data_IF_529258325549
#
_entry.id   IF_529258325549
#
_cell.length_a   1.000
_cell.length_b   1.000
_cell.length_c   1.000
_cell.angle_alpha   90.00
_cell.angle_beta   90.00
_cell.angle_gamma   90.00
#
_symmetry.space_group_name_H-M   'P 1'
#
loop_
_entity.id
_entity.type
_entity.pdbx_description
1 polymer ?
#
# COMPACT_ATOMS: atom_id res chain seq x y z
N UNK A 1 -9.51 -7.94 5.50
CA UNK A 1 -10.02 -9.04 5.16
C UNK A 1 -11.30 -9.68 5.28
N UNK A 2 -11.91 -9.44 4.19
CA UNK A 2 -12.95 -9.32 4.61
C UNK A 2 -14.35 -9.79 5.34
N UNK A 3 -15.06 -9.79 6.28
CA UNK A 3 -15.92 -10.12 7.17
C UNK A 3 -16.21 -11.59 6.77
N UNK A 4 -16.75 -11.53 5.62
CA UNK A 4 -17.15 -13.78 5.45
C UNK A 4 -15.99 -14.38 5.52
N UNK A 5 -15.25 -13.70 5.08
CA UNK A 5 -13.79 -14.94 5.83
C UNK A 5 -13.63 -15.70 7.19
N UNK A 6 -14.06 -14.40 8.18
CA UNK A 6 -13.79 -14.41 9.54
C UNK A 6 -15.20 -15.84 10.06
N UNK A 7 -16.03 -15.52 9.48
CA UNK A 7 -17.80 -16.15 9.83
C UNK A 7 -17.31 -17.55 9.22
N UNK A 8 -16.28 -17.91 7.77
CA UNK A 8 -16.05 -19.46 7.01
C UNK A 8 -15.45 -19.96 8.21
N UNK A 9 -14.39 -19.45 8.80
CA UNK A 9 -13.41 -19.98 9.74
C UNK A 9 -13.80 -20.73 11.06
N UNK A 10 -15.03 -19.73 11.65
CA UNK A 10 -15.17 -19.65 12.67
C UNK A 10 -16.50 -21.00 12.33
N UNK A 11 -17.14 -21.26 11.46
CA UNK A 11 -18.17 -22.12 10.79
C UNK A 11 -17.19 -23.56 10.89
N UNK A 12 -16.22 -23.11 10.40
CA UNK A 12 -15.52 -24.79 10.74
C UNK A 12 -14.43 -24.96 11.86
N UNK A 13 -14.54 -24.38 12.71
CA UNK A 13 -13.97 -24.55 14.44
C UNK A 13 -15.38 -24.69 15.05
N UNK A 14 -16.42 -24.21 14.77
CA UNK A 14 -17.66 -24.86 14.88
C UNK A 14 -17.89 -26.52 14.94
N UNK A 15 -17.91 -26.90 13.48
CA UNK A 15 -18.15 -28.27 13.06
C UNK A 15 -16.68 -28.97 13.65
N UNK A 16 -15.58 -28.38 13.53
CA UNK A 16 -14.72 -29.20 14.11
C UNK A 16 -14.63 -29.59 15.33
N UNK A 17 -15.22 -28.91 16.72
CA UNK A 17 -15.03 -28.90 18.19
C UNK A 17 -16.76 -29.61 18.15
N UNK A 18 -17.88 -29.33 17.37
CA UNK A 18 -19.05 -30.19 17.29
C UNK A 18 -18.65 -31.75 16.88
N UNK A 19 -18.00 -32.23 16.47
CA UNK A 19 -17.34 -33.24 15.81
C UNK A 19 -16.38 -34.20 16.92
N UNK A 20 -15.86 -33.55 17.62
CA UNK A 20 -14.76 -33.95 18.98
C UNK A 20 -15.77 -34.79 20.20
N UNK A 21 -16.81 -33.15 20.12
CA UNK A 21 -17.64 -33.83 21.17
C UNK A 21 -18.57 -34.89 20.68
N UNK A 22 -19.12 -34.92 19.43
CA UNK A 22 -19.97 -35.90 19.14
C UNK A 22 -19.11 -37.28 19.03
N UNK A 23 -18.16 -37.10 18.94
CA UNK A 23 -16.86 -38.53 18.78
C UNK A 23 -16.69 -39.21 20.68
N UNK A 24 -16.31 -38.22 20.99
CA UNK A 24 -15.97 -38.51 22.65
C UNK A 24 -17.13 -38.75 23.43
N UNK A 25 -18.23 -37.99 23.41
CA UNK A 25 -19.31 -38.32 24.35
C UNK A 25 -20.70 -38.75 23.84
N UNK A 26 -20.77 -39.29 22.24
CA UNK A 26 -22.07 -39.78 21.96
C UNK A 26 -21.92 -40.18 20.34
N UNK A 27 -21.26 -41.52 20.64
CA UNK A 27 -20.93 -42.78 19.84
C UNK A 27 -22.62 -42.82 19.49
N UNK A 28 -22.59 -43.19 18.21
CA UNK A 28 -23.43 -43.96 17.16
C UNK A 28 -23.01 -44.36 15.71
N UNK A 29 -23.82 -45.49 15.47
CA UNK A 29 -22.77 -46.50 14.19
C UNK A 29 -23.19 -45.51 13.54
N UNK A 30 -21.40 -45.52 13.22
CA UNK A 30 -21.45 -44.63 11.42
C UNK A 30 -21.75 -45.43 10.21
N UNK A 31 -21.86 -44.67 9.47
CA UNK A 31 -22.06 -45.65 7.74
C UNK A 31 -21.13 -45.03 7.06
N UNK A 32 -20.29 -45.57 5.92
CA UNK A 32 -19.56 -45.04 4.64
C UNK A 32 -20.19 -43.56 4.48
N UNK A 33 -21.20 -43.46 3.79
CA UNK A 33 -21.76 -41.63 3.85
C UNK A 33 -21.18 -41.28 4.52
N UNK A 34 -21.71 -41.10 6.13
CA UNK A 34 -21.11 -40.09 6.95
C UNK A 34 -19.94 -39.70 7.06
N UNK A 35 -18.97 -40.59 7.08
CA UNK A 35 -17.54 -40.64 7.53
C UNK A 35 -16.95 -40.12 6.41
N UNK A 36 -17.54 -40.26 5.23
CA UNK A 36 -16.89 -39.63 3.85
C UNK A 36 -17.05 -38.22 3.99
N UNK A 37 -18.46 -37.45 4.06
CA UNK A 37 -18.96 -36.55 4.09
C UNK A 37 -18.48 -35.62 5.27
N UNK A 38 -18.06 -36.39 6.29
CA UNK A 38 -17.36 -35.57 7.17
C UNK A 38 -15.88 -35.47 7.49
N UNK A 39 -15.23 -36.25 6.70
CA UNK A 39 -13.83 -36.46 5.65
C UNK A 39 -13.41 -35.33 4.71
N UNK A 40 -14.39 -34.86 4.02
CA UNK A 40 -14.30 -34.28 2.94
C UNK A 40 -14.22 -32.49 3.73
N UNK A 41 -15.53 -32.37 4.57
CA UNK A 41 -15.82 -30.93 4.84
C UNK A 41 -14.35 -30.76 6.62
N UNK A 42 -14.26 -31.24 7.05
CA UNK A 42 -13.38 -31.58 8.20
C UNK A 42 -11.39 -31.15 6.95
N UNK A 43 -11.36 -32.70 5.91
CA UNK A 43 -9.96 -32.47 5.43
C UNK A 43 -9.51 -30.74 4.25
N UNK A 44 -11.16 -30.34 3.96
CA UNK A 44 -11.36 -29.11 3.48
C UNK A 44 -10.71 -27.99 3.86
N UNK A 45 -11.84 -28.10 5.40
CA UNK A 45 -11.08 -26.81 6.40
C UNK A 45 -9.68 -27.02 6.59
N UNK A 46 -9.28 -27.65 7.05
CA UNK A 46 -7.92 -27.77 7.80
C UNK A 46 -7.38 -27.27 6.26
N UNK A 47 -7.19 -27.75 5.26
CA UNK A 47 -6.10 -27.80 3.81
C UNK A 47 -6.55 -26.06 3.98
N UNK A 48 -8.00 -25.62 3.83
CA UNK A 48 -8.17 -23.97 3.73
C UNK A 48 -7.34 -23.38 5.02
N UNK A 49 -7.16 -23.47 5.85
CA UNK A 49 -6.68 -22.82 7.25
C UNK A 49 -5.28 -23.17 7.19
N UNK A 50 -4.55 -24.24 6.60
CA UNK A 50 -3.42 -24.36 6.65
C UNK A 50 -2.69 -23.90 5.54
N UNK A 51 -3.47 -23.74 4.44
CA UNK A 51 -3.03 -22.57 3.50
C UNK A 51 -2.68 -21.50 3.22
N UNK A 52 -3.73 -20.74 4.94
CA UNK A 52 -3.89 -19.16 4.84
C UNK A 52 -2.79 -19.04 5.85
N UNK A 53 -2.36 -19.92 6.42
CA UNK A 53 -1.33 -19.76 7.62
C UNK A 53 0.14 -19.75 6.87
N UNK A 54 0.15 -20.96 6.38
CA UNK A 54 1.49 -21.04 5.14
C UNK A 54 1.29 -19.58 4.39
N UNK A 55 0.66 -19.00 3.84
CA UNK A 55 0.48 -17.90 3.40
C UNK A 55 1.03 -16.69 3.80
N UNK A 56 0.41 -16.55 5.29
CA UNK A 56 0.84 -15.56 6.38
C UNK A 56 2.24 -15.59 6.58
N UNK A 57 2.63 -16.68 6.89
CA UNK A 57 3.96 -17.17 7.36
C UNK A 57 5.04 -16.72 6.26
N UNK A 58 4.97 -17.02 4.84
CA UNK A 58 5.70 -17.09 3.72
C UNK A 58 5.59 -15.86 2.96
N UNK A 59 4.63 -15.03 3.40
CA UNK A 59 4.05 -13.24 2.39
C UNK A 59 5.30 -12.50 3.52
N UNK A 60 6.19 -11.86 2.72
CA UNK A 60 6.91 -11.03 3.36
C UNK A 60 6.02 -9.46 2.73
N UNK A 61 5.79 -8.63 3.88
CA UNK A 61 5.11 -7.47 3.90
C UNK A 61 6.11 -6.14 4.67
N UNK A 62 6.43 -5.53 3.52
CA UNK A 62 7.40 -4.37 4.03
C UNK A 62 7.19 -3.21 3.07
N UNK A 63 6.61 -2.01 4.09
CA UNK A 63 6.36 -0.46 2.88
C UNK A 63 4.60 -0.90 2.54
N UNK A 64 4.19 -1.77 3.11
CA UNK A 64 2.74 -1.57 2.25
C UNK A 64 2.63 -2.78 1.64
N UNK A 65 3.84 -3.76 0.63
CA UNK A 65 4.14 -4.20 -0.66
C UNK A 65 3.79 -5.75 0.25
N UNK A 66 3.22 -6.60 -0.78
CA UNK A 66 3.72 -8.24 -0.28
C UNK A 66 4.55 -8.42 -1.59
N UNK A 67 5.19 -9.44 -1.21
CA UNK A 67 6.26 -10.58 -1.68
C UNK A 67 6.41 -12.12 -1.34
N UNK A 68 6.09 -12.90 -2.32
CA UNK A 68 6.78 -14.10 -1.45
C UNK A 68 8.11 -14.63 -2.53
N UNK A 69 8.89 -15.05 -1.95
CA UNK A 69 10.27 -15.96 -2.86
C UNK A 69 9.76 -17.38 -2.36
N UNK A 70 10.52 -17.88 -3.67
CA UNK A 70 10.40 -19.16 -3.85
C UNK A 70 8.88 -19.80 -4.53
N UNK A 71 8.34 -18.92 -5.34
CA UNK A 71 7.63 -19.32 -6.59
C UNK A 71 7.89 -20.00 -7.88
N UNK A 72 6.92 -20.54 -8.55
CA UNK A 72 7.44 -20.85 -9.72
C UNK A 72 8.04 -22.12 -9.39
N UNK A 73 8.85 -22.31 -8.93
CA UNK A 73 10.01 -23.60 -9.05
C UNK A 73 9.49 -25.00 -8.95
N UNK A 74 9.67 -25.63 -9.93
CA UNK A 74 9.80 -27.06 -9.80
C UNK A 74 9.90 -28.03 -8.41
N UNK A 75 8.97 -28.79 -8.01
CA UNK A 75 9.01 -29.14 -6.83
C UNK A 75 9.02 -28.60 -5.28
N UNK A 76 8.27 -27.46 -5.77
CA UNK A 76 7.40 -26.84 -4.83
C UNK A 76 6.32 -27.38 -3.81
N UNK A 77 6.19 -27.73 -2.91
CA UNK A 77 4.97 -28.35 -2.32
C UNK A 77 3.69 -27.85 -2.30
N UNK A 78 2.72 -28.76 -2.18
CA UNK A 78 1.38 -28.11 -2.78
C UNK A 78 1.17 -26.88 -1.88
N UNK A 79 1.46 -27.12 -0.34
CA UNK A 79 0.82 -26.15 0.45
C UNK A 79 1.62 -24.45 -0.09
N UNK A 80 2.47 -24.23 -0.78
CA UNK A 80 2.97 -23.14 -1.12
C UNK A 80 2.67 -22.77 -2.33
N UNK A 81 1.77 -24.12 -2.98
CA UNK A 81 1.49 -23.50 -4.45
C UNK A 81 -0.50 -22.92 -3.45
N UNK A 82 -0.98 -23.57 -3.17
CA UNK A 82 -1.99 -23.24 -2.46
C UNK A 82 -2.32 -21.57 -1.41
N UNK A 83 -1.25 -21.23 -1.18
CA UNK A 83 -0.73 -20.25 0.02
C UNK A 83 -0.48 -19.04 -0.89
N UNK A 84 0.04 -19.57 -2.13
CA UNK A 84 0.51 -18.40 -2.95
C UNK A 84 -0.96 -18.11 -4.08
N UNK A 85 -1.87 -19.30 -4.44
CA UNK A 85 -3.10 -19.20 -4.95
C UNK A 85 -4.30 -17.87 -4.09
N UNK A 86 -3.89 -17.79 -2.87
CA UNK A 86 -4.81 -17.37 -1.92
C UNK A 86 -4.02 -15.94 -1.90
N UNK A 87 -2.99 -15.55 -2.05
CA UNK A 87 -2.26 -14.32 -2.06
C UNK A 87 -1.95 -13.24 -3.09
N UNK A 88 -1.77 -14.48 -4.24
CA UNK A 88 -1.79 -13.35 -5.32
C UNK A 88 -2.73 -13.88 -6.78
N UNK A 89 -3.24 -12.70 -6.97
CA UNK A 89 -4.20 -12.68 -8.06
C UNK A 89 -3.72 -13.02 -9.24
N UNK A 90 -2.49 -13.87 -9.74
CA UNK A 90 -1.85 -13.92 -11.25
C UNK A 90 -1.15 -14.85 -11.25
N UNK A 91 -0.32 -14.76 -12.42
CA UNK A 91 0.57 -16.66 -12.35
C UNK A 91 1.96 -15.51 -11.63
N UNK A 92 2.91 -16.40 -11.70
CA UNK A 92 4.23 -16.09 -11.40
C UNK A 92 5.11 -17.14 -11.97
N UNK A 93 6.41 -16.31 -12.45
CA UNK A 93 7.67 -17.22 -12.59
C UNK A 93 8.43 -17.85 -11.46
N UNK A 94 9.70 -18.35 -12.15
CA UNK A 94 10.50 -18.76 -10.68
C UNK A 94 11.56 -17.38 -10.69
N UNK A 95 12.23 -17.18 -9.81
CA UNK A 95 12.60 -15.93 -9.34
C UNK A 95 13.64 -15.67 -9.83
N UNK A 96 14.74 -16.44 -10.52
CA UNK A 96 15.43 -16.35 -11.38
C UNK A 96 14.86 -15.53 -13.53
N UNK A 97 13.62 -15.64 -13.37
CA UNK A 97 12.96 -14.91 -14.67
C UNK A 97 12.27 -13.55 -14.24
N UNK A 98 11.04 -13.45 -12.94
CA UNK A 98 10.65 -12.53 -12.60
C UNK A 98 10.37 -12.66 -10.89
N UNK A 99 10.36 -11.38 -10.56
CA UNK A 99 9.81 -10.97 -9.11
C UNK A 99 8.79 -10.07 -8.90
N UNK A 100 8.04 -10.03 -8.04
CA UNK A 100 6.84 -9.45 -7.60
C UNK A 100 6.12 -8.77 -7.00
N UNK A 101 5.56 -7.72 -6.51
CA UNK A 101 5.49 -6.95 -5.38
C UNK A 101 3.66 -6.77 -5.93
N UNK A 102 2.89 -6.80 -4.91
CA UNK A 102 1.24 -5.92 -5.16
C UNK A 102 1.45 -5.29 -3.91
N UNK A 103 0.44 -4.23 -3.97
CA UNK A 103 -0.29 -3.45 -3.16
C UNK A 103 -1.94 -2.96 -3.32
N UNK A 104 -2.54 -3.24 -2.55
CA UNK A 104 -3.82 -2.49 -2.75
C UNK A 104 -4.15 -1.55 -1.82
N UNK A 105 -2.97 -1.00 -0.81
CA UNK A 105 -2.47 -0.14 0.10
C UNK A 105 -1.47 1.02 0.13
N UNK A 106 -1.52 1.79 0.50
CA UNK A 106 -0.38 2.72 0.44
C UNK A 106 0.83 2.47 2.20
N UNK A 107 1.73 3.28 2.16
CA UNK A 107 2.65 3.01 2.88
C UNK A 107 2.29 3.48 4.42
N UNK A 108 0.99 3.54 4.38
CA UNK A 108 -0.39 3.35 5.82
C UNK A 108 -0.80 2.80 5.92
N UNK A 109 -0.73 1.60 5.25
CA UNK A 109 -2.01 0.56 5.22
C UNK A 109 -3.34 0.98 4.75
N UNK A 110 -3.82 2.16 4.61
CA UNK A 110 -4.83 2.51 4.07
C UNK A 110 -4.73 1.91 2.56
N UNK A 111 -6.40 1.41 2.37
CA UNK A 111 -6.74 1.39 0.66
C UNK A 111 -6.28 2.38 -0.22
N UNK A 112 -5.77 1.98 -1.27
CA UNK A 112 -5.18 2.75 -2.27
C UNK A 112 -6.82 2.98 -3.10
N UNK A 113 -6.99 4.31 -3.60
CA UNK A 113 -7.94 5.22 -4.34
C UNK A 113 -7.72 6.23 -5.01
N UNK A 114 -8.10 6.45 -5.64
CA UNK A 114 -7.95 7.12 -7.22
C UNK A 114 -8.85 8.81 -6.77
N UNK A 115 -8.80 9.05 -5.64
CA UNK A 115 -9.76 9.91 -4.49
C UNK A 115 -8.42 10.63 -4.05
N UNK A 116 -7.44 9.97 -4.16
CA UNK A 116 -6.25 10.62 -3.51
C UNK A 116 -4.62 10.79 -4.69
N UNK A 117 -4.16 11.17 -4.49
CA UNK A 117 -2.71 11.24 -5.18
C UNK A 117 -1.67 10.69 -4.11
N UNK A 118 -0.90 9.37 -4.48
CA UNK A 118 0.44 9.29 -4.24
C UNK A 118 1.68 9.67 -5.10
N UNK A 119 2.80 9.31 -4.33
CA UNK A 119 3.73 9.41 -4.48
C UNK A 119 5.24 8.07 -4.96
N UNK A 120 5.61 7.70 -5.41
CA UNK A 120 6.03 6.40 -5.25
C UNK A 120 7.40 6.58 -5.55
N UNK A 121 8.30 7.30 -4.33
CA UNK A 121 9.84 7.88 -4.24
C UNK A 121 10.76 6.63 -4.73
N UNK A 122 11.48 6.60 -5.57
CA UNK A 122 12.91 5.63 -5.00
C UNK A 122 14.25 6.66 -5.78
N UNK A 123 15.07 6.49 -4.42
CA UNK A 123 16.18 7.37 -3.85
C UNK A 123 17.13 7.29 -5.18
N UNK A 124 18.19 8.02 -5.60
CA UNK A 124 18.77 7.76 -6.33
C UNK A 124 19.76 6.23 -6.21
N UNK A 125 19.69 5.90 -7.24
CA UNK A 125 20.03 4.37 -7.37
C UNK A 125 19.28 3.27 -6.95
N UNK A 126 18.37 3.91 -6.39
CA UNK A 126 17.17 3.10 -5.86
C UNK A 126 16.18 2.22 -6.72
N UNK A 127 16.35 2.08 -7.92
CA UNK A 127 15.06 1.63 -8.90
C UNK A 127 15.66 0.22 -8.67
N UNK A 128 14.37 -0.21 -9.07
CA UNK A 128 14.52 -2.27 -9.23
C UNK A 128 15.37 -2.40 -10.06
N UNK A 129 16.68 -3.14 -9.37
CA UNK A 129 18.03 -3.43 -10.13
C UNK A 129 17.59 -5.12 -11.04
N UNK A 130 17.62 -4.94 -12.44
CA UNK A 130 17.51 -5.95 -13.19
C UNK A 130 18.37 -6.46 -14.59
N UNK A 131 18.25 -7.17 -15.45
CA UNK A 131 19.35 -7.69 -16.71
C UNK A 131 18.04 -6.92 -17.85
N UNK A 132 16.96 -7.23 -17.26
CA UNK A 132 16.01 -7.04 -18.65
C UNK A 132 15.19 -5.54 -18.60
N UNK A 133 14.04 -5.27 -17.42
CA UNK A 133 12.89 -4.89 -17.22
C UNK A 133 12.39 -4.56 -15.80
N UNK A 134 12.12 -3.39 -15.63
CA UNK A 134 10.85 -3.55 -14.57
C UNK A 134 9.46 -2.66 -15.04
N UNK A 135 8.44 -3.25 -14.23
CA UNK A 135 7.44 -2.29 -14.58
C UNK A 135 6.30 -2.33 -13.53
N UNK A 136 6.06 -0.90 -13.28
CA UNK A 136 4.88 -0.53 -12.29
C UNK A 136 3.68 -0.89 -13.55
N UNK A 137 2.43 -1.57 -12.83
CA UNK A 137 1.48 -1.53 -13.74
C UNK A 137 -0.10 -1.26 -12.55
N UNK A 138 -0.90 -0.26 -12.96
CA UNK A 138 -2.18 -0.38 -12.19
C UNK A 138 -3.42 -1.02 -12.94
N UNK A 139 -4.14 -1.44 -11.88
CA UNK A 139 -5.49 -2.17 -12.50
C UNK A 139 -6.12 -1.74 -11.19
N UNK A 140 -7.84 -1.70 -11.37
CA UNK A 140 -8.87 -1.48 -10.53
C UNK A 140 -8.75 -2.34 -9.53
N UNK A 141 -9.66 -2.40 -8.27
CA UNK A 141 -9.52 -3.17 -7.27
C UNK A 141 -9.85 -4.74 -7.90
N UNK A 142 -10.42 -5.49 -9.09
CA UNK A 142 -10.49 -6.22 -9.77
C UNK A 142 -9.56 -6.77 -10.86
N UNK A 143 -8.18 -6.02 -10.79
CA UNK A 143 -6.77 -5.98 -11.45
C UNK A 143 -7.43 -6.00 -12.98
N UNK A 144 -8.21 -5.29 -13.33
CA UNK A 144 -8.64 -4.99 -14.82
C UNK A 144 -8.30 -3.51 -14.87
N UNK A 145 -7.54 -3.67 -16.24
CA UNK A 145 -7.07 -1.84 -16.88
C UNK A 145 -8.24 -0.91 -16.64
N UNK A 146 -8.04 -0.04 -16.52
CA UNK A 146 -8.88 1.10 -16.59
C UNK A 146 -8.98 2.32 -17.91
N UNK A 147 -9.18 2.33 -18.81
CA UNK A 147 -9.41 3.37 -19.74
C UNK A 147 -8.63 4.77 -19.14
N UNK A 148 -7.96 5.28 -19.72
CA UNK A 148 -7.52 6.72 -19.11
C UNK A 148 -6.72 7.61 -20.61
N UNK A 149 -6.85 9.21 -20.50
CA UNK A 149 -6.47 9.37 -21.99
C UNK A 149 -5.57 9.66 -22.25
N UNK A 150 -4.30 9.40 -22.10
CA UNK A 150 -3.03 9.10 -22.44
C UNK A 150 -2.72 7.32 -22.94
N UNK A 151 -3.50 6.26 -22.40
CA UNK A 151 -3.87 4.96 -22.83
C UNK A 151 -2.52 4.73 -22.22
N UNK A 152 -2.01 4.77 -20.80
CA UNK A 152 -1.26 4.43 -20.01
C UNK A 152 -1.49 3.37 -18.75
N UNK A 153 -0.95 2.17 -18.81
CA UNK A 153 -1.42 1.29 -17.51
C UNK A 153 -0.48 1.19 -16.64
N UNK A 154 0.61 1.05 -17.11
CA UNK A 154 2.14 1.42 -16.36
C UNK A 154 3.03 2.11 -16.71
N UNK A 155 3.94 1.80 -16.11
CA UNK A 155 5.54 2.98 -16.00
C UNK A 155 6.89 2.22 -16.32
N UNK A 156 7.44 2.07 -16.59
CA UNK A 156 9.33 1.33 -16.49
C UNK A 156 10.54 1.99 -16.99
N UNK A 157 11.09 1.53 -16.55
CA UNK A 157 12.57 1.90 -17.01
C UNK A 157 13.03 2.23 -18.32
N UNK A 158 11.76 1.90 -19.46
CA UNK A 158 11.77 2.47 -20.48
C UNK A 158 10.97 3.78 -20.78
N UNK A 159 9.93 4.18 -19.81
CA UNK A 159 8.88 4.93 -19.74
C UNK A 159 9.30 6.23 -20.08
N UNK A 160 10.55 6.41 -19.99
CA UNK A 160 11.62 7.70 -20.39
C UNK A 160 11.50 8.62 -18.82
N UNK A 161 11.04 7.83 -17.75
CA UNK A 161 11.20 8.80 -16.60
C UNK A 161 12.48 9.60 -16.68
N UNK A 162 11.68 10.97 -15.96
CA UNK A 162 12.72 12.18 -15.52
C UNK A 162 13.41 11.77 -13.94
N UNK A 163 14.58 12.01 -13.67
CA UNK A 163 15.11 11.99 -12.49
C UNK A 163 14.96 13.36 -11.91
N UNK A 164 14.45 13.61 -10.15
CA UNK A 164 14.87 14.72 -9.93
C UNK A 164 16.75 15.27 -9.84
N UNK A 165 16.60 16.25 -9.50
CA UNK A 165 17.81 17.14 -9.29
C UNK A 165 19.05 16.10 -8.86
N UNK A 166 18.70 15.54 -7.73
CA UNK A 166 19.50 14.31 -6.81
C UNK A 166 19.58 13.45 -7.55
N UNK A 167 19.27 12.86 -8.17
CA UNK A 167 19.07 11.30 -8.91
C UNK A 167 17.99 10.79 -8.69
N UNK A 168 17.00 10.61 -7.90
CA UNK A 168 15.69 10.09 -6.87
C UNK A 168 14.53 10.20 -8.67
N UNK A 169 13.56 8.91 -8.16
CA UNK A 169 12.94 9.01 -9.29
C UNK A 169 11.46 8.78 -8.66
N UNK A 170 10.63 10.13 -8.86
CA UNK A 170 9.38 10.13 -8.54
C UNK A 170 8.17 9.59 -9.47
N UNK A 171 7.18 8.73 -8.99
CA UNK A 171 6.37 8.12 -9.85
C UNK A 171 5.05 8.52 -9.06
N UNK A 172 4.21 9.40 -9.91
CA UNK A 172 3.51 10.13 -9.76
C UNK A 172 1.70 9.49 -9.95
N UNK A 173 0.93 8.45 -8.46
CA UNK A 173 -0.07 7.81 -8.87
C UNK A 173 -1.14 8.80 -8.79
N UNK A 174 -2.04 9.41 -9.78
CA UNK A 174 -3.13 9.74 -9.43
C UNK A 174 -3.83 10.26 -10.58
N UNK A 175 -5.34 10.35 -10.67
CA UNK A 175 -6.27 10.99 -11.53
C UNK A 175 -5.83 12.03 -12.61
N UNK A 176 -5.33 13.18 -12.39
CA UNK A 176 -4.80 13.96 -12.51
C UNK A 176 -3.35 14.05 -13.32
N UNK A 177 -3.49 14.66 -14.26
CA UNK A 177 -1.99 14.87 -14.94
C UNK A 177 -1.23 15.83 -14.04
N UNK A 178 -0.07 15.62 -13.02
CA UNK A 178 0.72 16.44 -12.48
C UNK A 178 1.34 17.39 -13.73
N UNK A 179 1.05 18.49 -13.38
CA UNK A 179 1.56 19.25 -14.47
C UNK A 179 3.02 19.73 -14.30
N UNK A 180 3.79 19.64 -15.89
CA UNK A 180 5.31 19.62 -15.77
C UNK A 180 5.93 17.91 -15.70
N UNK A 181 5.03 17.25 -14.40
CA UNK A 181 5.58 15.57 -14.51
C UNK A 181 4.60 14.45 -15.50
N UNK A 182 4.45 14.64 -16.49
CA UNK A 182 3.32 13.75 -17.28
C UNK A 182 4.40 12.83 -17.31
N UNK A 183 5.54 12.78 -17.64
CA UNK A 183 6.90 11.78 -18.12
C UNK A 183 6.37 11.04 -17.28
N UNK A 184 6.56 11.29 -15.76
CA UNK A 184 6.93 10.41 -14.53
C UNK A 184 5.09 10.22 -13.97
N UNK A 185 4.31 10.19 -14.85
CA UNK A 185 2.30 10.06 -14.24
C UNK A 185 2.25 8.51 -14.80
N UNK A 186 1.38 7.95 -14.10
CA UNK A 186 0.45 6.57 -14.05
C UNK A 186 -0.92 7.34 -13.98
N UNK A 187 -1.85 7.51 -14.86
CA UNK A 187 -3.17 7.61 -14.15
C UNK A 187 -4.09 6.76 -13.76
N UNK A 188 -4.79 6.98 -12.30
CA UNK A 188 -5.24 6.51 -11.52
C UNK A 188 -7.18 6.69 -11.57
N UNK A 189 -7.61 5.46 -11.59
CA UNK A 189 -8.96 5.22 -11.73
C UNK A 189 -9.69 5.60 -10.89
N UNK A 190 -10.81 7.01 -10.49
CA UNK A 190 -11.88 7.26 -9.74
C UNK A 190 -12.10 6.45 -8.29
N UNK A 191 -11.69 5.07 -8.98
CA UNK A 191 -11.98 4.10 -7.29
C UNK A 191 -11.18 3.47 -7.19
N UNK A 192 -11.36 2.50 -6.05
CA UNK A 192 -10.00 1.66 -5.49
C UNK A 192 -9.42 1.14 -6.81
N UNK A 193 -7.54 1.12 -6.70
CA UNK A 193 -6.59 0.47 -7.69
C UNK A 193 -6.26 -0.42 -6.76
N UNK A 194 -5.18 -1.41 -7.51
CA UNK A 194 -4.42 -2.09 -7.07
C UNK A 194 -2.70 -1.76 -7.98
N UNK A 195 -1.63 -1.82 -7.46
CA UNK A 195 -0.34 -1.72 -7.82
C UNK A 195 0.13 -3.28 -7.89
N UNK A 196 1.14 -3.41 -9.12
CA UNK A 196 1.65 -4.37 -9.40
C UNK A 196 3.68 -3.78 -9.70
N UNK A 197 4.31 -4.41 -9.26
CA UNK A 197 5.77 -4.09 -9.49
C UNK A 197 6.11 -5.07 -9.70
N UNK A 198 7.01 -5.72 -11.24
CA UNK A 198 7.28 -6.59 -11.59
C UNK A 198 8.51 -6.17 -12.00
N UNK A 199 9.44 -7.28 -12.21
CA UNK A 199 10.82 -7.07 -11.72
C UNK A 199 12.04 -8.15 -13.21
N UNK A 200 11.82 -8.36 -14.32
CA UNK A 200 12.61 -9.27 -15.28
C UNK A 200 13.67 -9.05 -14.86
N UNK A 201 14.66 -10.50 -15.26
CA UNK A 201 15.69 -10.96 -14.58
C UNK A 201 16.62 -10.37 -13.51
N UNK A 202 15.65 -10.21 -12.32
CA UNK A 202 16.25 -9.36 -11.58
C UNK A 202 17.75 -9.72 -10.41
N UNK A 203 18.06 -8.59 -10.00
CA UNK A 203 19.41 -8.35 -9.52
C UNK A 203 19.42 -8.62 -8.37
N UNK A 204 21.28 -9.30 -8.27
CA UNK A 204 21.29 -10.03 -6.71
C UNK A 204 20.46 -10.03 -5.67
N UNK A 205 20.15 -8.12 -5.46
CA UNK A 205 20.20 -7.58 -4.50
C UNK A 205 18.06 -7.72 -4.09
N UNK A 206 17.37 -8.50 -5.46
CA UNK A 206 16.65 -9.18 -5.18
C UNK A 206 16.49 -10.19 -4.68
N UNK A 207 16.95 -11.22 -5.52
CA UNK A 207 17.36 -12.22 -5.44
C UNK A 207 17.66 -12.95 -3.94
N UNK A 208 18.81 -12.37 -3.20
CA UNK A 208 18.92 -12.36 -2.33
C UNK A 208 17.92 -11.87 -0.95
N UNK A 209 16.82 -10.83 -1.26
CA UNK A 209 15.98 -10.58 -0.81
C UNK A 209 16.25 -8.67 0.38
N UNK A 210 17.05 -8.49 0.39
CA UNK A 210 17.46 -7.13 0.63
C UNK A 210 16.73 -6.28 -0.26
N UNK A 211 16.52 -6.32 -1.08
CA UNK A 211 15.92 -5.17 -2.28
C UNK A 211 14.69 -4.60 -1.19
N UNK A 212 14.14 -3.47 -0.90
CA UNK A 212 12.98 -3.08 -0.38
C UNK A 212 12.10 -1.94 -1.31
N UNK A 213 11.09 -2.31 -2.17
CA UNK A 213 10.26 -1.40 -2.61
C UNK A 213 9.98 -0.19 -1.58
N UNK A 214 10.38 1.13 -1.94
CA UNK A 214 9.77 2.40 -1.16
C UNK A 214 8.01 2.43 -0.67
N UNK A 215 7.58 2.89 0.55
CA UNK A 215 6.53 2.80 0.24
C UNK A 215 5.65 3.82 -0.44
N UNK A 216 4.30 3.36 -0.90
CA UNK A 216 3.35 4.25 -1.33
C UNK A 216 3.67 5.58 -0.42
N UNK A 217 3.88 6.86 -0.57
CA UNK A 217 3.35 8.05 0.12
C UNK A 217 2.20 8.65 -0.20
N UNK A 218 1.29 8.48 0.50
CA UNK A 218 0.31 9.39 0.86
C UNK A 218 0.75 11.26 0.65
N UNK A 219 1.31 11.68 -0.33
CA UNK A 219 1.89 12.94 -0.63
C UNK A 219 1.34 13.03 -1.93
N UNK A 220 1.19 14.55 -1.93
CA UNK A 220 0.64 15.20 -3.34
C UNK A 220 0.74 16.51 -3.36
N UNK A 221 0.82 16.88 -5.05
CA UNK A 221 0.87 18.28 -5.30
C UNK A 221 -0.81 18.83 -4.53
N UNK A 222 -1.14 19.17 -3.60
CA UNK A 222 -2.71 19.73 -2.79
C UNK A 222 -2.99 20.64 -3.91
N UNK A 223 -4.10 20.46 -4.71
CA UNK A 223 -4.95 21.86 -5.65
C UNK A 223 -5.72 21.89 -4.67
N UNK A 224 -5.95 23.20 -4.32
CA UNK A 224 -6.67 24.02 -3.32
C UNK A 224 -7.89 24.72 -4.44
N UNK A 225 -7.72 24.60 -5.85
CA UNK A 225 -8.72 25.15 -6.58
C UNK A 225 -10.05 24.38 -6.21
N UNK A 226 -10.48 23.48 -5.95
CA UNK A 226 -11.61 22.55 -5.72
C UNK A 226 -11.56 23.03 -3.97
N UNK A 227 -11.43 23.93 -3.28
CA UNK A 227 -11.69 24.25 -1.91
C UNK A 227 -10.60 23.78 -0.81
N UNK A 228 -10.74 24.28 0.47
CA UNK A 228 -10.05 23.68 1.32
C UNK A 228 -9.91 22.46 1.99
N UNK A 229 -8.75 21.56 2.27
CA UNK A 229 -8.28 20.83 2.79
C UNK A 229 -7.92 20.62 4.10
N UNK A 230 -8.11 19.85 4.87
CA UNK A 230 -7.62 19.83 6.30
C UNK A 230 -6.49 18.31 6.75
N UNK A 231 -5.46 18.91 6.84
CA UNK A 231 -4.05 18.03 7.64
C UNK A 231 -4.68 17.49 8.87
N UNK A 232 -4.68 16.09 9.03
CA UNK A 232 -4.74 15.64 10.08
C UNK A 232 -3.39 15.05 10.93
N UNK A 233 -3.16 15.08 12.06
CA UNK A 233 -1.49 14.86 12.58
C UNK A 233 -2.19 14.40 13.86
N UNK A 234 -1.72 12.65 14.04
CA UNK A 234 -1.85 12.21 15.56
C UNK A 234 -0.61 12.51 16.62
N UNK A 235 -0.89 12.15 17.51
CA UNK A 235 -0.15 12.17 18.73
C UNK A 235 1.35 11.20 18.26
N UNK A 236 2.31 12.41 17.68
CA UNK A 236 3.45 11.92 18.12
C UNK A 236 4.48 11.44 18.80
N UNK A 237 4.09 11.22 20.22
CA UNK A 237 4.49 10.74 21.39
C UNK A 237 6.00 11.73 21.76
N UNK A 238 6.53 12.84 21.19
CA UNK A 238 7.45 13.59 21.20
C UNK A 238 8.47 13.18 20.27
N UNK A 239 8.09 12.29 19.05
CA UNK A 239 9.26 12.04 18.15
C UNK A 239 9.14 13.37 17.13
N UNK A 240 10.23 13.03 16.30
CA UNK A 240 10.34 14.39 15.81
C UNK A 240 9.67 13.85 14.18
N UNK A 241 9.21 14.78 13.84
CA UNK A 241 8.80 14.55 12.64
C UNK A 241 8.03 16.41 11.97
N UNK A 242 7.68 15.82 10.35
CA UNK A 242 7.55 17.52 9.85
C UNK A 242 6.99 17.51 8.74
N UNK A 243 5.85 18.03 8.39
CA UNK A 243 4.80 18.03 7.55
C UNK A 243 5.40 19.94 6.61
N UNK A 244 6.33 19.63 5.44
CA UNK A 244 6.81 20.80 4.71
C UNK A 244 5.36 21.06 3.83
N UNK A 245 5.49 22.57 3.51
CA UNK A 245 4.06 23.08 2.71
C UNK A 245 4.80 24.16 2.10
N UNK A 246 5.54 23.49 0.62
CA UNK A 246 5.92 24.35 -0.12
C UNK A 246 5.42 24.81 -1.63
N UNK A 247 5.59 26.48 -1.82
CA UNK A 247 5.06 26.51 -3.05
C UNK A 247 6.03 26.17 -4.08
N UNK A 248 5.30 25.70 -5.50
CA UNK A 248 5.47 24.76 -6.15
C UNK A 248 6.21 25.96 -7.31
N UNK A 249 6.20 26.90 -7.32
CA UNK A 249 6.15 28.21 -8.46
C UNK A 249 7.64 28.63 -7.81
N UNK A 250 7.72 29.14 -6.77
CA UNK A 250 8.97 29.56 -5.96
C UNK A 250 9.74 28.65 -5.36
N UNK A 251 9.59 27.37 -5.17
CA UNK A 251 10.03 26.49 -4.61
C UNK A 251 10.52 26.91 -2.78
N UNK A 252 9.48 27.84 -2.41
CA UNK A 252 9.19 28.44 -0.93
C UNK A 252 8.71 27.85 -0.03
N UNK A 253 9.56 27.23 1.31
CA UNK A 253 8.15 26.93 2.12
C UNK A 253 7.58 27.83 2.88
N UNK A 254 6.61 27.78 3.11
CA UNK A 254 5.03 28.58 3.55
C UNK A 254 5.15 28.39 4.36
N UNK A 255 4.79 27.17 5.15
CA UNK A 255 4.66 26.52 6.18
C UNK A 255 5.31 25.46 6.89
N UNK A 256 5.06 24.95 7.87
CA UNK A 256 5.70 23.69 8.89
C UNK A 256 4.47 23.09 9.63
N UNK A 257 4.33 21.63 9.58
CA UNK A 257 3.55 21.41 10.66
C UNK A 257 4.80 19.94 11.49
N UNK A 258 5.06 20.15 13.07
CA UNK A 258 5.84 19.56 13.18
C UNK A 258 6.26 19.81 14.66
N UNK A 259 6.98 18.46 15.41
CA UNK A 259 7.22 18.53 16.46
C UNK A 259 8.03 20.20 17.18
N UNK A 260 8.48 21.09 16.11
CA UNK A 260 9.07 22.17 16.49
C UNK A 260 8.41 23.15 16.37
N UNK A 261 7.55 23.04 14.95
CA UNK A 261 6.65 24.41 14.96
C UNK A 261 5.48 24.58 15.79
N UNK A 262 4.24 23.19 15.76
CA UNK A 262 3.05 23.05 16.17
C UNK A 262 3.08 22.44 17.47
N UNK A 263 4.54 21.11 18.17
CA UNK A 263 4.48 20.45 18.90
C UNK A 263 4.40 19.01 18.23
N UNK A 264 4.22 18.41 19.36
CA UNK A 264 4.01 17.02 19.06
C UNK A 264 2.77 15.98 19.35
N UNK A 265 2.14 17.04 19.86
CA UNK A 265 0.37 16.58 20.11
C UNK A 265 -0.63 16.54 18.92
N UNK A 266 -1.60 15.53 19.19
CA UNK A 266 -2.47 15.63 18.42
C UNK A 266 -3.06 16.95 17.57
N UNK A 267 -3.43 17.02 16.26
CA UNK A 267 -3.88 18.27 15.72
C UNK A 267 -4.43 18.78 14.44
N UNK A 268 -5.42 19.36 14.19
CA UNK A 268 -5.90 19.10 12.75
C UNK A 268 -5.41 20.48 12.04
N UNK A 269 -5.46 20.19 10.93
CA UNK A 269 -5.14 21.93 10.09
C UNK A 269 -5.90 22.23 8.89
N UNK A 270 -5.95 23.16 8.64
CA UNK A 270 -6.82 23.67 7.77
C UNK A 270 -6.25 24.34 6.42
N UNK A 271 -5.69 23.66 5.58
CA UNK A 271 -5.16 23.98 4.26
C UNK A 271 -5.91 25.47 3.88
N UNK A 272 -5.90 26.30 3.34
CA UNK A 272 -6.74 27.30 2.15
C UNK A 272 -5.95 27.27 1.35
N UNK A 273 -6.51 27.70 0.29
CA UNK A 273 -5.80 28.21 -0.99
C UNK A 273 -6.51 30.07 -0.99
N UNK A 274 -5.97 30.61 -1.89
CA UNK A 274 -6.03 32.26 -2.29
C UNK A 274 -7.35 32.59 -1.65
N UNK A 275 -7.25 33.68 -1.57
CA UNK A 275 -9.03 34.30 -1.39
C UNK A 275 -9.86 33.73 -0.97
N UNK A 276 -9.71 32.17 -0.26
CA UNK A 276 -11.17 31.87 0.72
C UNK A 276 -11.48 32.60 1.66
N UNK A 277 -12.98 32.38 1.96
CA UNK A 277 -13.40 33.31 2.20
C UNK A 277 -14.72 32.75 3.68
N UNK A 278 -14.12 31.04 3.47
CA UNK A 278 -15.23 30.27 4.74
C UNK A 278 -14.28 30.44 6.11
N UNK A 279 -15.15 30.28 7.38
CA UNK A 279 -14.70 29.99 8.65
C UNK A 279 -14.05 28.98 8.88
N UNK A 280 -12.89 29.09 9.66
CA UNK A 280 -12.17 27.79 10.22
C UNK A 280 -12.98 27.01 11.08
N UNK A 281 -13.26 25.81 11.37
CA UNK A 281 -14.12 25.45 12.01
C UNK A 281 -13.37 25.18 13.07
N UNK A 282 -13.97 24.59 14.36
CA UNK A 282 -13.76 25.29 15.76
C UNK A 282 -12.45 23.73 15.94
N UNK A 283 -11.44 24.56 16.97
CA UNK A 283 -10.59 23.43 17.22
C UNK A 283 -9.37 23.15 16.23
N UNK A 284 -9.05 23.91 15.01
CA UNK A 284 -8.56 23.25 13.60
C UNK A 284 -7.25 24.72 13.32
N UNK A 285 -6.40 24.97 13.19
CA UNK A 285 -5.81 26.06 12.94
C UNK A 285 -5.22 26.18 11.12
N UNK A 286 -5.58 27.30 10.83
CA UNK A 286 -5.35 27.60 9.46
C UNK A 286 -3.75 27.85 8.78
N UNK A 287 -3.97 27.55 7.65
CA UNK A 287 -2.33 27.21 6.89
C UNK A 287 -3.09 28.03 5.15
N UNK A 288 -2.49 29.37 5.18
CA UNK A 288 -2.58 30.15 4.19
C UNK A 288 -1.93 29.86 3.44
N UNK A 289 -2.51 28.71 1.97
CA UNK A 289 -1.07 28.87 1.27
C UNK A 289 -1.24 29.77 -0.16
N UNK A 290 -0.19 30.35 -0.76
CA UNK A 290 0.10 31.71 -1.32
C UNK A 290 -0.39 30.99 -2.61
N UNK A 291 -0.53 30.04 -3.17
CA UNK A 291 -0.60 29.40 -4.02
C UNK A 291 -1.81 28.38 -4.08
N UNK A 292 -2.60 28.11 -5.22
CA UNK A 292 -3.74 27.51 -5.24
C UNK A 292 -2.96 25.56 -5.58
N UNK A 293 -1.47 25.80 -5.89
CA UNK A 293 -1.23 24.68 -5.77
C UNK A 293 0.07 24.67 -4.39
N UNK A 294 0.11 22.99 -4.09
CA UNK A 294 1.08 23.19 -2.58
C UNK A 294 1.83 21.33 -2.74
N UNK A 295 3.09 21.54 -2.86
CA UNK A 295 3.96 20.48 -2.69
C UNK A 295 3.71 20.46 -0.89
N UNK A 296 3.53 19.02 -0.46
CA UNK A 296 3.22 18.60 1.21
C UNK A 296 3.95 17.30 0.69
N UNK A 297 4.89 17.67 2.05
CA UNK A 297 6.19 16.53 1.92
C UNK A 297 6.29 16.24 3.45
N UNK A 298 5.37 14.83 4.26
CA UNK A 298 5.83 14.35 5.15
C UNK A 298 7.53 13.52 5.72
N UNK A 299 8.00 14.09 6.91
CA UNK A 299 9.08 13.34 7.68
C UNK A 299 8.38 13.06 8.89
N UNK A 300 8.78 11.52 9.38
CA UNK A 300 8.75 10.88 10.58
C UNK A 300 10.07 10.38 10.87
N UNK A 301 10.66 10.44 11.60
CA UNK A 301 12.27 10.24 12.34
C UNK A 301 11.72 8.65 12.56
N UNK A 302 13.03 7.55 12.21
CA UNK A 302 13.22 6.67 12.69
C UNK A 302 14.55 6.65 13.11
N UNK A 303 14.40 6.40 14.55
CA UNK A 303 15.80 5.88 15.53
C UNK A 303 16.20 4.94 15.14
N UNK A 304 16.09 3.35 14.84
CA UNK A 304 16.88 2.51 14.91
C UNK A 304 16.02 1.28 14.02
N UNK A 305 16.43 0.54 13.64
CA UNK A 305 15.71 -0.77 12.78
C UNK A 305 14.12 -1.81 13.55
N UNK A 306 14.10 -1.15 15.36
CA UNK A 306 13.43 -1.51 16.34
C UNK A 306 12.07 -0.65 15.88
N UNK A 307 12.16 0.51 16.02
CA UNK A 307 11.71 1.26 15.99
C UNK A 307 10.78 1.90 14.70
N UNK A 308 11.50 1.34 13.20
CA UNK A 308 10.25 1.49 11.93
C UNK A 308 9.37 0.80 12.20
N UNK A 309 8.57 0.05 12.61
CA UNK A 309 7.01 0.25 12.83
C UNK A 309 6.58 0.58 13.48
N UNK A 310 7.09 1.77 14.31
CA UNK A 310 6.35 2.52 15.21
C UNK A 310 6.43 3.73 14.67
N UNK A 311 7.58 4.49 13.79
CA UNK A 311 7.60 5.69 13.00
C UNK A 311 6.59 5.33 11.60
N UNK A 312 6.55 4.23 11.14
CA UNK A 312 5.59 3.81 10.26
C UNK A 312 4.32 4.06 10.76
N UNK A 313 4.06 3.13 11.94
CA UNK A 313 2.46 3.21 12.31
C UNK A 313 2.18 4.88 12.23
N UNK A 314 2.91 5.82 13.04
CA UNK A 314 3.03 7.15 13.07
C UNK A 314 2.75 7.99 11.66
N UNK A 315 3.40 7.85 10.91
CA UNK A 315 3.33 8.72 9.56
C UNK A 315 2.32 7.76 9.01
N UNK A 316 1.83 6.75 8.86
CA UNK A 316 0.81 6.48 8.18
C UNK A 316 -0.15 7.14 8.77
N UNK A 317 -0.61 7.36 10.60
CA UNK A 317 -1.52 8.60 10.15
C UNK A 317 -1.75 9.83 10.04
N UNK A 318 -0.64 10.40 9.33
CA UNK A 318 -0.62 12.14 8.41
C UNK A 318 -1.47 11.93 6.91
N UNK A 319 -2.32 12.65 7.37
CA UNK A 319 -3.04 12.59 5.77
C UNK A 319 -4.02 13.76 5.79
N UNK A 320 -4.30 14.07 4.69
CA UNK A 320 -5.50 15.06 4.30
C UNK A 320 -6.67 14.79 3.64
N UNK A 321 -7.41 15.51 4.21
CA UNK A 321 -9.13 15.33 3.29
C UNK A 321 -9.70 16.95 3.56
N UNK A 322 -11.20 16.52 2.42
CA UNK A 322 -11.86 17.25 2.77
C UNK A 322 -12.76 18.16 3.91
N UNK A 323 -13.26 19.15 3.72
CA UNK A 323 -13.03 19.51 5.71
C UNK A 323 -14.43 19.34 5.77
N UNK A 324 -14.92 19.08 6.74
CA UNK A 324 -16.45 18.26 6.99
C UNK A 324 -17.43 19.02 7.37
#
# INVERSE_FOLDING_TARGET
MSRRWGWFAALIGVICVGFVIRLLFFPQPRTVRSDILQGILIGYGLAFVTAQLYARLKATRVNGWITVFGLGEPGTGMLLRAAYAQLFPGPVNTAAEAVYWWTNTDGAGRTLTGRRDYVLHFPAGGLPPNNAFWSLTMGDAKNRFVPNPINRYAVSDRSGLVPNADGSVDVHLQRTAPAGREANWLPAPAGRFILWLRVYEPGPTILDGSYRVPPLLTVGWLDLSEGAQVLQVPDMAGRYYAVQFTDPVTNTNFAYVGKRTTGAEAGDYLLTGPGWTGQVPDGMKQIAAPNRSVLVIGRVLVHDDSDLSTAYRLSTQLWVTPPP
#
